data_IF_412595546536
#
_entry.id   IF_412595546536
#
_cell.length_a   1.000
_cell.length_b   1.000
_cell.length_c   1.000
_cell.angle_alpha   90.00
_cell.angle_beta   90.00
_cell.angle_gamma   90.00
#
_symmetry.space_group_name_H-M   'P 1'
#
loop_
_entity.id
_entity.type
_entity.pdbx_description
1 polymer ?
#
# COMPACT_ATOMS: atom_id res chain seq x y z
N UNK A 1 -7.21 -7.79 -5.27
CA UNK A 1 -6.41 -8.47 -5.40
C UNK A 1 -5.30 -7.42 -4.76
N UNK A 2 -3.88 -7.55 -4.77
CA UNK A 2 -3.23 -7.16 -3.99
C UNK A 2 -2.44 -6.32 -5.64
N UNK A 3 -1.59 -4.96 -6.14
CA UNK A 3 -0.59 -4.33 -6.97
C UNK A 3 0.00 -3.82 -6.00
N UNK A 4 1.19 -4.20 -6.71
CA UNK A 4 2.51 -3.62 -6.66
C UNK A 4 3.22 -3.37 -7.62
N UNK A 5 4.08 -1.76 -7.86
CA UNK A 5 4.32 -1.48 -8.95
C UNK A 5 5.60 -1.11 -8.84
N UNK A 6 6.83 -0.82 -9.70
CA UNK A 6 7.81 -1.49 -9.44
C UNK A 6 8.35 0.00 -8.72
N UNK A 7 9.36 0.03 -7.83
CA UNK A 7 9.53 1.55 -7.21
C UNK A 7 10.54 1.38 -6.43
N UNK A 8 11.65 0.29 -6.92
CA UNK A 8 12.69 0.35 -6.59
C UNK A 8 13.12 -0.18 -5.19
N UNK A 9 12.29 -0.98 -4.67
CA UNK A 9 12.36 -2.07 -3.84
C UNK A 9 12.88 -3.50 -3.96
N UNK A 10 12.46 -3.43 -5.58
CA UNK A 10 13.30 -5.06 -6.42
C UNK A 10 14.34 -4.95 -6.49
N UNK A 11 15.00 -6.74 -6.73
CA UNK A 11 16.56 -7.05 -6.64
C UNK A 11 16.47 -6.29 -8.34
N UNK A 12 17.66 -5.09 -8.64
CA UNK A 12 17.84 -4.69 -9.80
C UNK A 12 18.23 -6.22 -11.13
N UNK A 13 18.77 -7.10 -10.75
CA UNK A 13 19.25 -7.82 -12.02
C UNK A 13 17.79 -9.02 -12.26
N UNK A 14 16.65 -9.13 -11.08
CA UNK A 14 15.78 -9.42 -11.28
C UNK A 14 14.19 -8.76 -10.72
N UNK A 15 13.77 -8.00 -10.91
CA UNK A 15 12.96 -7.22 -10.66
C UNK A 15 11.31 -8.00 -10.45
N UNK A 16 11.24 -9.11 -10.56
CA UNK A 16 10.22 -9.58 -9.79
C UNK A 16 10.58 -10.10 -8.30
N UNK A 17 11.77 -10.30 -8.25
CA UNK A 17 12.06 -10.39 -6.51
C UNK A 17 12.25 -9.15 -5.79
N UNK A 18 11.72 -9.03 -4.72
CA UNK A 18 11.69 -8.41 -3.33
C UNK A 18 13.30 -8.17 -2.78
N UNK A 19 13.75 -6.64 -2.13
CA UNK A 19 14.91 -6.89 -1.51
C UNK A 19 14.17 -7.27 0.03
N UNK A 20 15.00 -8.30 0.82
CA UNK A 20 14.68 -8.69 2.08
C UNK A 20 15.20 -7.95 3.21
N UNK A 21 16.71 -7.33 2.41
CA UNK A 21 17.79 -6.89 3.63
C UNK A 21 17.35 -5.38 3.97
N UNK A 22 18.29 -4.31 3.56
CA UNK A 22 18.33 -2.76 3.45
C UNK A 22 18.49 -2.44 2.03
N UNK A 23 17.28 -2.03 1.29
CA UNK A 23 16.98 -1.58 0.18
C UNK A 23 16.88 -0.24 -0.08
N UNK A 24 17.72 0.05 -1.08
CA UNK A 24 17.48 1.52 -1.06
C UNK A 24 17.05 2.10 -2.93
N UNK A 25 15.76 2.97 -1.70
CA UNK A 25 14.44 3.13 -2.79
C UNK A 25 14.55 4.53 -2.26
N UNK A 26 14.20 5.59 -3.64
CA UNK A 26 14.16 6.73 -3.23
C UNK A 26 14.85 7.72 -2.47
N UNK A 27 16.42 7.14 -2.27
CA UNK A 27 17.40 8.21 -1.84
C UNK A 27 17.18 7.17 -0.35
N UNK A 28 16.23 6.90 0.65
CA UNK A 28 16.37 5.93 1.66
C UNK A 28 16.87 4.70 1.71
N UNK A 29 17.25 4.24 2.81
CA UNK A 29 17.41 2.76 2.88
C UNK A 29 16.18 2.40 3.46
N UNK A 30 15.41 1.50 2.82
CA UNK A 30 14.05 0.95 3.56
C UNK A 30 14.40 -1.03 4.29
N UNK A 31 14.06 -1.18 4.75
CA UNK A 31 14.12 -2.86 5.25
C UNK A 31 12.75 -3.29 5.12
N UNK A 32 13.38 -4.62 4.44
CA UNK A 32 12.45 -5.67 3.82
C UNK A 32 10.75 -6.07 3.61
N UNK A 33 10.64 -4.60 3.22
CA UNK A 33 8.94 -4.18 2.85
C UNK A 33 8.54 -3.85 1.32
N UNK A 34 7.04 -4.08 1.65
CA UNK A 34 6.72 -3.57 0.11
C UNK A 34 5.58 -2.67 -0.16
N UNK A 35 5.31 -1.65 -0.79
CA UNK A 35 4.52 -0.70 -0.99
C UNK A 35 3.42 -1.30 -1.78
N UNK A 36 2.47 -1.53 -1.58
CA UNK A 36 1.14 -2.17 -2.67
C UNK A 36 -0.30 -1.51 -2.37
N UNK A 37 -1.26 -1.92 -3.07
CA UNK A 37 -2.60 -1.28 -2.94
C UNK A 37 -3.44 -2.65 -3.31
N UNK A 38 -4.23 -2.38 -2.01
CA UNK A 38 -5.69 -3.50 -2.18
C UNK A 38 -6.51 -2.83 -3.31
N UNK A 39 -6.87 -3.65 -4.50
CA UNK A 39 -8.21 -3.52 -5.54
C UNK A 39 -9.40 -4.25 -5.35
N UNK A 40 -10.16 -3.88 -4.78
CA UNK A 40 -11.77 -4.53 -4.44
C UNK A 40 -13.09 -4.12 -5.24
N UNK A 41 -14.03 -4.94 -5.21
CA UNK A 41 -15.07 -4.70 -5.95
C UNK A 41 -15.41 -3.16 -5.60
N UNK A 42 -15.85 -2.82 -4.35
CA UNK A 42 -16.52 -1.58 -4.20
C UNK A 42 -15.42 -0.25 -4.60
N UNK A 43 -14.26 -0.19 -4.49
CA UNK A 43 -13.14 0.19 -5.23
C UNK A 43 -13.10 0.59 -6.99
N UNK A 44 -13.84 -0.18 -7.42
CA UNK A 44 -14.23 -0.24 -8.80
C UNK A 44 -15.93 0.51 -8.97
N UNK A 45 -16.99 0.28 -7.97
CA UNK A 45 -17.99 0.83 -7.78
C UNK A 45 -17.98 2.13 -7.55
N UNK A 46 -17.07 2.83 -7.16
CA UNK A 46 -17.11 4.30 -6.85
C UNK A 46 -17.55 4.96 -8.81
N UNK A 47 -18.47 6.22 -8.35
CA UNK A 47 -18.49 6.82 -9.36
C UNK A 47 -17.54 7.64 -9.78
N UNK A 48 -17.24 7.99 -8.84
CA UNK A 48 -15.69 9.42 -8.53
C UNK A 48 -13.94 8.44 -9.51
N UNK A 49 -14.37 7.01 -9.73
CA UNK A 49 -12.91 6.35 -10.28
C UNK A 49 -13.24 6.12 -11.68
N UNK A 50 -12.74 6.82 -12.35
CA UNK A 50 -13.05 6.14 -13.88
C UNK A 50 -11.57 4.84 -14.19
N UNK A 51 -10.63 5.24 -13.37
CA UNK A 51 -9.52 4.19 -13.65
C UNK A 51 -9.12 3.42 -12.01
N UNK A 52 -8.46 2.67 -12.07
CA UNK A 52 -7.35 2.42 -10.44
C UNK A 52 -6.68 3.09 -10.47
N UNK A 53 -6.20 3.80 -9.40
CA UNK A 53 -5.46 4.57 -9.23
C UNK A 53 -4.01 3.99 -8.63
N UNK A 54 -3.22 4.30 -9.84
CA UNK A 54 -1.68 3.80 -10.05
C UNK A 54 -0.52 4.23 -8.87
N UNK A 55 0.03 4.56 -8.16
CA UNK A 55 0.77 5.47 -7.65
C UNK A 55 1.62 5.91 -8.73
N UNK A 56 2.55 5.22 -9.91
CA UNK A 56 3.27 5.69 -11.11
C UNK A 56 2.55 5.31 -12.40
N UNK A 57 2.35 6.06 -13.61
CA UNK A 57 2.26 5.86 -14.94
C UNK A 57 2.59 4.91 -16.01
N UNK A 58 3.57 4.98 -15.71
CA UNK A 58 4.64 4.11 -16.74
C UNK A 58 5.53 3.38 -16.37
N UNK A 59 5.34 2.51 -15.39
CA UNK A 59 5.49 1.06 -14.57
C UNK A 59 4.58 -0.02 -14.27
N UNK A 60 5.62 -0.48 -14.36
CA UNK A 60 5.07 -2.18 -14.64
C UNK A 60 5.31 -2.71 -13.21
N UNK A 61 4.53 -3.61 -12.80
CA UNK A 61 4.38 -4.58 -11.33
C UNK A 61 3.92 -6.16 -11.18
N UNK A 62 3.47 -6.18 -10.09
CA UNK A 62 3.27 -7.89 -10.26
C UNK A 62 1.77 -7.36 -9.56
N UNK A 63 0.75 -8.42 -9.92
CA UNK A 63 -0.58 -8.35 -9.07
C UNK A 63 -1.14 -9.90 -8.17
N UNK A 64 -0.76 -9.72 -7.22
CA UNK A 64 -0.67 -11.38 -6.05
C UNK A 64 -2.50 -11.32 -5.69
N UNK A 65 -1.94 -12.62 -5.40
CA UNK A 65 -3.77 -13.13 -4.88
C UNK A 65 -3.23 -12.98 -3.45
N UNK A 66 -4.28 -12.41 -2.64
CA UNK A 66 -3.57 -12.14 -1.20
C UNK A 66 -3.35 -13.05 0.09
N UNK A 67 -3.99 -14.08 -0.44
CA UNK A 67 -3.78 -15.31 0.63
C UNK A 67 -2.43 -15.74 1.21
N UNK A 68 -1.57 -15.41 0.30
CA UNK A 68 -0.39 -15.87 0.74
C UNK A 68 0.47 -14.60 1.10
N UNK A 69 -0.28 -13.80 1.27
CA UNK A 69 0.89 -12.56 1.72
C UNK A 69 0.83 -11.80 3.09
N UNK A 70 2.27 -11.57 3.86
CA UNK A 70 1.86 -11.36 4.91
C UNK A 70 2.00 -9.56 5.15
N UNK A 71 0.37 -9.04 5.40
CA UNK A 71 0.39 -7.97 5.65
C UNK A 71 0.57 -7.35 7.02
N UNK A 72 1.83 -6.07 6.64
CA UNK A 72 2.53 -5.53 8.42
C UNK A 72 1.21 -4.58 8.53
N UNK A 73 0.84 -3.65 7.72
CA UNK A 73 -0.27 -2.39 8.34
C UNK A 73 -0.69 -1.97 6.82
N UNK A 74 -1.81 -1.27 7.04
CA UNK A 74 -2.55 -0.53 5.83
C UNK A 74 -2.82 1.07 6.40
N UNK A 75 -3.08 1.74 5.18
CA UNK A 75 -3.49 3.23 5.19
C UNK A 75 -4.41 3.45 3.96
N UNK A 76 -5.43 4.38 4.33
CA UNK A 76 -6.58 4.78 3.31
C UNK A 76 -5.97 5.67 2.18
N UNK A 77 -4.59 6.14 2.38
CA UNK A 77 -4.19 6.98 1.66
C UNK A 77 -2.31 6.34 0.87
N UNK A 78 -1.48 7.49 0.71
CA UNK A 78 -0.04 6.93 0.55
C UNK A 78 0.66 7.53 1.75
N UNK A 79 0.53 6.45 2.63
CA UNK A 79 0.86 6.42 4.04
C UNK A 79 2.43 7.25 4.82
N UNK A 80 3.39 7.59 3.43
CA UNK A 80 4.27 8.26 3.36
C UNK A 80 5.40 7.13 4.50
N UNK A 81 4.87 5.54 3.78
CA UNK A 81 5.74 4.74 4.52
C UNK A 81 7.32 4.89 4.70
N UNK A 82 7.51 5.22 3.81
CA UNK A 82 9.41 5.55 3.72
C UNK A 82 10.12 6.27 4.62
N UNK A 83 8.81 6.71 6.14
CA UNK A 83 9.44 8.14 6.81
C UNK A 83 9.60 7.00 8.25
N UNK A 84 8.97 5.37 7.95
CA UNK A 84 8.88 4.50 8.77
C UNK A 84 9.57 3.42 8.67
N UNK A 85 11.39 3.76 9.15
CA UNK A 85 12.49 2.60 8.81
C UNK A 85 12.81 1.80 9.56
N UNK A 86 11.82 1.85 10.79
CA UNK A 86 12.16 0.96 11.93
C UNK A 86 12.27 -0.53 11.52
N UNK A 87 13.88 -1.70 11.79
CA UNK A 87 13.81 -2.59 11.10
C UNK A 87 12.99 -3.54 11.74
N UNK A 88 11.79 -3.64 13.08
CA UNK A 88 10.76 -4.30 13.51
C UNK A 88 9.60 -4.02 12.63
N UNK A 89 9.43 -2.91 12.42
CA UNK A 89 8.33 -2.25 11.39
C UNK A 89 8.24 -1.70 10.52
N UNK A 90 8.94 -1.94 9.29
CA UNK A 90 9.39 -1.45 8.53
C UNK A 90 8.00 -0.72 7.57
N UNK A 91 7.70 0.48 7.59
CA UNK A 91 6.69 0.85 6.71
C UNK A 91 5.64 1.48 7.55
N UNK A 92 5.81 1.13 9.15
CA UNK A 92 4.81 0.84 9.90
C UNK A 92 4.79 1.73 11.05
N UNK A 93 4.17 2.53 12.13
CA UNK A 93 4.43 2.81 13.34
C UNK A 93 3.97 1.33 14.11
N UNK A 94 4.52 1.57 15.59
CA UNK A 94 3.79 1.21 16.76
C UNK A 94 2.45 1.52 16.91
N UNK A 95 1.88 2.51 17.19
CA UNK A 95 0.62 3.18 17.25
C UNK A 95 0.00 3.16 15.86
N UNK A 96 -1.35 2.02 16.07
CA UNK A 96 -2.51 2.12 14.94
C UNK A 96 -3.71 2.69 15.18
N UNK A 97 -4.93 3.22 14.68
CA UNK A 97 -5.45 3.94 14.00
C UNK A 97 -6.87 2.87 15.22
N UNK A 98 -7.57 3.48 16.11
CA UNK A 98 -8.55 2.52 16.79
C UNK A 98 -9.30 1.88 15.53
N UNK A 99 -10.06 1.09 15.60
CA UNK A 99 -11.50 1.06 14.56
C UNK A 99 -12.46 1.13 15.06
N UNK A 100 -12.40 0.96 16.76
CA UNK A 100 -13.69 1.72 17.03
C UNK A 100 -14.04 2.74 17.04
N UNK A 101 -13.53 3.69 16.89
CA UNK A 101 -13.30 5.39 16.96
C UNK A 101 -11.99 5.83 15.98
N UNK A 102 -12.43 5.58 14.79
CA UNK A 102 -11.24 6.08 13.93
C UNK A 102 -11.26 7.80 13.72
N UNK A 103 -11.60 8.42 14.30
CA UNK A 103 -11.88 10.20 13.90
C UNK A 103 -10.93 10.58 14.97
N UNK A 104 -10.38 11.28 14.30
CA UNK A 104 -9.42 12.58 15.02
C UNK A 104 -9.86 13.62 15.88
N UNK A 105 -9.41 14.16 17.22
CA UNK A 105 -9.96 15.31 17.76
C UNK A 105 -10.18 16.06 16.76
N UNK A 106 -9.77 16.62 15.37
CA UNK A 106 -9.69 17.88 14.64
C UNK A 106 -10.83 17.22 13.15
N UNK A 107 -11.31 15.92 13.45
CA UNK A 107 -12.31 15.89 12.55
C UNK A 107 -11.99 14.73 11.93
N UNK A 108 -10.72 14.71 11.48
CA UNK A 108 -10.10 13.90 10.18
C UNK A 108 -10.10 12.26 10.38
N UNK A 109 -10.27 11.26 10.06
CA UNK A 109 -10.37 10.02 9.65
C UNK A 109 -8.90 9.49 9.61
N UNK A 110 -8.79 8.89 10.76
CA UNK A 110 -7.58 8.31 11.17
C UNK A 110 -7.06 7.08 10.00
N UNK A 111 -5.81 7.40 9.04
CA UNK A 111 -4.97 6.81 8.63
C UNK A 111 -5.70 7.19 6.88
N UNK A 112 -6.53 8.23 6.84
CA UNK A 112 -6.95 8.90 5.65
C UNK A 112 -5.78 10.32 5.50
N UNK A 113 -5.28 10.65 6.31
CA UNK A 113 -4.99 11.64 6.31
C UNK A 113 -3.15 12.06 6.98
N UNK A 114 -2.18 13.04 6.90
CA UNK A 114 -1.00 13.02 6.80
C UNK A 114 -0.09 12.19 6.60
N UNK A 115 1.29 13.07 6.57
CA UNK A 115 2.53 12.18 6.12
C UNK A 115 4.03 12.33 7.00
N UNK A 116 3.73 11.16 7.76
CA UNK A 116 3.26 9.64 8.08
C UNK A 116 1.85 9.86 8.23
N UNK A 117 0.81 8.70 7.47
CA UNK A 117 -0.32 8.93 7.94
C UNK A 117 -0.23 7.96 9.19
N UNK A 118 -1.36 7.40 10.02
CA UNK A 118 -1.36 6.66 10.98
C UNK A 118 -1.97 5.56 10.47
N UNK A 119 -1.52 4.27 10.68
CA UNK A 119 -1.59 2.85 9.97
C UNK A 119 -2.31 2.36 10.86
N UNK A 120 -3.60 1.62 10.02
CA UNK A 120 -4.46 0.25 10.37
C UNK A 120 -3.47 -0.70 10.80
N UNK A 121 -4.16 -1.46 11.58
CA UNK A 121 -3.95 -3.17 12.24
C UNK A 121 -4.29 -3.99 11.00
N UNK A 122 -3.90 -4.65 10.40
CA UNK A 122 -4.44 -5.54 9.28
C UNK A 122 -5.77 -6.64 9.88
N UNK A 123 -5.86 -6.70 11.08
CA UNK A 123 -7.02 -7.42 11.50
C UNK A 123 -8.30 -6.50 11.47
N UNK A 124 -7.96 -4.99 10.96
CA UNK A 124 -9.29 -4.17 10.63
C UNK A 124 -8.89 -3.71 9.68
N UNK A 125 -9.01 -4.47 8.62
CA UNK A 125 -8.72 -4.05 7.48
C UNK A 125 -10.20 -3.92 6.41
N UNK A 126 -11.00 -4.90 6.85
CA UNK A 126 -12.54 -4.87 6.48
C UNK A 126 -12.90 -3.33 7.03
N UNK A 127 -12.87 -2.88 8.40
CA UNK A 127 -13.41 -1.69 8.35
C UNK A 127 -12.92 -0.38 8.07
N UNK A 128 -11.26 -0.40 7.43
CA UNK A 128 -10.40 0.24 6.31
C UNK A 128 -11.29 0.32 5.27
N UNK A 129 -11.46 -0.71 4.82
CA UNK A 129 -11.81 -0.50 3.34
C UNK A 129 -13.74 -0.33 2.91
N UNK A 130 -14.44 0.04 3.88
CA UNK A 130 -15.71 0.19 4.55
C UNK A 130 -15.60 1.89 4.39
N UNK A 131 -14.21 2.26 4.89
CA UNK A 131 -14.44 3.68 5.28
C UNK A 131 -13.81 4.32 4.24
N UNK A 132 -12.85 3.66 3.54
CA UNK A 132 -12.38 3.98 2.52
C UNK A 132 -13.40 4.16 1.22
N UNK A 133 -14.40 3.19 1.01
CA UNK A 133 -15.51 3.48 0.18
C UNK A 133 -16.07 5.13 0.25
N UNK A 134 -16.31 4.98 1.30
CA UNK A 134 -17.35 6.36 1.94
C UNK A 134 -16.11 7.86 1.82
N UNK A 135 -14.83 7.63 2.03
CA UNK A 135 -14.19 8.80 2.81
C UNK A 135 -13.04 8.68 1.81
N UNK A 136 -12.37 7.70 1.40
CA UNK A 136 -10.94 7.67 0.45
C UNK A 136 -10.96 8.60 -0.78
N UNK A 137 -9.92 9.45 -1.14
CA UNK A 137 -9.70 10.36 -1.94
C UNK A 137 -10.52 10.16 -3.09
N UNK A 138 -10.77 11.18 -3.88
CA UNK A 138 -11.40 10.69 -4.87
C UNK A 138 -10.01 11.00 -6.02
N UNK A 139 -10.67 9.92 -6.82
CA UNK A 139 -9.46 10.16 -8.44
C UNK A 139 -9.58 11.39 -9.06
N UNK A 140 -8.47 12.11 -9.08
CA UNK A 140 -8.48 13.26 -10.25
C UNK A 140 -7.15 12.97 -11.04
N UNK A 141 -6.94 13.48 -12.25
CA UNK A 141 -5.56 13.99 -13.09
C UNK A 141 -4.49 14.84 -12.77
N UNK A 142 -3.58 14.91 -12.75
CA UNK A 142 -3.19 13.16 -13.02
C UNK A 142 -3.11 12.38 -12.14
N UNK A 143 -3.61 11.29 -11.80
CA UNK A 143 -3.83 10.43 -10.57
C UNK A 143 -2.92 9.63 -10.05
N UNK A 144 -1.84 9.98 -10.16
CA UNK A 144 -0.56 10.28 -9.04
C UNK A 144 -0.97 10.33 -7.99
N UNK A 145 -0.95 8.57 -7.12
CA UNK A 145 -1.46 8.75 -5.91
C UNK A 145 -2.98 8.76 -5.32
N UNK A 146 -4.09 9.57 -6.08
CA UNK A 146 -5.13 9.96 -6.39
C UNK A 146 -6.01 9.20 -5.91
N UNK A 147 -6.79 8.79 -4.95
CA UNK A 147 -7.20 7.50 -4.75
C UNK A 147 -6.72 6.62 -4.52
N UNK A 148 -5.22 6.45 -4.24
CA UNK A 148 -4.09 5.35 -3.69
C UNK A 148 -4.42 4.84 -2.49
N UNK A 149 -4.44 3.77 -2.21
CA UNK A 149 -3.96 2.92 -0.93
C UNK A 149 -3.09 2.46 -0.45
N UNK A 150 -2.75 2.19 0.70
CA UNK A 150 -1.37 1.77 0.63
C UNK A 150 -1.43 1.03 1.63
N UNK A 151 -0.77 -0.88 1.21
CA UNK A 151 -0.75 -1.57 2.14
C UNK A 151 0.64 -2.00 2.10
N UNK A 152 1.51 -2.25 3.89
CA UNK A 152 2.68 -2.64 3.19
C UNK A 152 2.73 -3.99 3.68
N UNK A 153 3.81 -5.12 3.21
CA UNK A 153 3.47 -6.06 2.77
C UNK A 153 5.05 -6.53 3.08
N UNK A 154 5.32 -7.68 3.85
CA UNK A 154 7.20 -8.55 4.06
C UNK A 154 7.37 -8.94 2.56
N UNK A 155 8.42 -8.40 2.05
CA UNK A 155 9.31 -8.57 0.96
C UNK A 155 9.28 -10.27 1.12
N UNK A 156 9.79 -10.89 1.97
CA UNK A 156 10.04 -12.13 2.14
C UNK A 156 8.66 -13.37 1.42
N UNK A 157 7.13 -12.31 1.87
CA UNK A 157 6.14 -13.22 1.74
C UNK A 157 6.13 -12.87 0.22
N UNK A 158 6.18 -11.67 -0.27
CA UNK A 158 6.23 -11.66 -2.00
C UNK A 158 6.97 -12.32 -2.43
N UNK A 159 8.74 -12.51 -2.32
CA UNK A 159 9.18 -13.81 -2.85
C UNK A 159 8.91 -15.21 -3.07
N UNK A 160 8.35 -15.90 -1.40
CA UNK A 160 7.40 -16.52 -1.44
C UNK A 160 6.40 -17.19 -2.27
N UNK A 161 5.76 -16.09 -2.48
CA UNK A 161 3.98 -15.85 -3.48
C UNK A 161 4.37 -15.76 -5.03
N UNK A 162 5.50 -15.45 -5.37
CA UNK A 162 6.16 -15.21 -7.23
C UNK A 162 5.63 -16.27 -7.61
N UNK A 163 5.94 -17.70 -7.51
CA UNK A 163 4.96 -19.07 -7.90
C UNK A 163 3.27 -18.73 -8.40
N UNK A 164 2.37 -17.63 -7.52
CA UNK A 164 1.23 -17.59 -8.01
C UNK A 164 0.98 -15.69 -8.53
N UNK A 165 2.29 -15.47 -8.43
CA UNK A 165 1.66 -13.97 -8.98
C UNK A 165 1.18 -13.85 -10.62
N UNK A 166 1.17 -12.42 -11.02
CA UNK A 166 1.39 -12.27 -12.39
C UNK A 166 2.33 -10.97 -13.11
N UNK A 167 3.00 -10.74 -13.89
CA UNK A 167 3.70 -9.77 -14.06
C UNK A 167 2.74 -9.03 -15.02
N UNK A 168 2.87 -7.87 -14.57
CA UNK A 168 1.73 -6.64 -15.34
C UNK A 168 2.46 -5.13 -15.83
N UNK A 169 2.32 -4.68 -16.76
CA UNK A 169 2.50 -3.80 -17.72
C UNK A 169 1.17 -2.82 -17.60
N UNK A 170 1.71 -2.00 -17.09
CA UNK A 170 0.29 -0.90 -17.41
C UNK A 170 0.92 0.42 -18.12
N UNK A 171 -0.04 0.28 -19.14
CA UNK A 171 0.31 1.42 -20.72
C UNK A 171 -1.02 2.37 -20.64
#
# INVERSE_FOLDING_TARGET
LLIHQWDGQEIADTPWRMCIGICRTQAQDLWGRVSSSIIYQSLRNRADRLAISLPFRDRGGLIFRPMNLSVSCLYGIDGGTFRYNEQKLPGCSAQTCDAANPWKSDGQLCGFSGTPATPWDPQDMQRLLEMYEQMGSRYTQPGFHSGYNEVILSSASIDDALPASIDAFFV
#
